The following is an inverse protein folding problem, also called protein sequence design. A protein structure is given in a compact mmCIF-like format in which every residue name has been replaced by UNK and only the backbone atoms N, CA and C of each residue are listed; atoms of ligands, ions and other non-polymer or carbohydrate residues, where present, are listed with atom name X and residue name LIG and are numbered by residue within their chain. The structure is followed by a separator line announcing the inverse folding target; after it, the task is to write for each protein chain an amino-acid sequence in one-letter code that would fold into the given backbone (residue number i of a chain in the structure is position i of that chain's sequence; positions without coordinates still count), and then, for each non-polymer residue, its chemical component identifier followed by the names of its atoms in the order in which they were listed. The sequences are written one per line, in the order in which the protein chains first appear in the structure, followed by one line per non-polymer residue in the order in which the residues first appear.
data_IF_118905039010
#
_entry.id   IF_118905039010
#
_cell.length_a   1.000
_cell.length_b   1.000
_cell.length_c   1.000
_cell.angle_alpha   90.00
_cell.angle_beta   90.00
_cell.angle_gamma   90.00
#
_symmetry.space_group_name_H-M   'P 1'
#
loop_
_entity.id
_entity.type
_entity.pdbx_description
1 polymer ?
#
# COMPACT_ATOMS: atom_id res chain seq x y z
N UNK A 1 1.38 20.20 -16.93
CA UNK A 1 1.56 19.70 -16.58
C UNK A 1 1.21 19.13 -16.01
N UNK A 2 1.05 19.17 -15.83
CA UNK A 2 0.99 18.33 -15.45
C UNK A 2 0.47 17.45 -15.56
N UNK A 3 0.74 17.74 -14.81
CA UNK A 3 0.61 16.52 -14.63
C UNK A 3 -0.64 15.97 -14.14
N UNK A 4 -0.41 15.78 -14.12
CA UNK A 4 -1.64 14.79 -14.58
C UNK A 4 -1.61 14.18 -13.24
N UNK A 5 -1.03 13.97 -12.22
CA UNK A 5 -1.39 13.84 -11.12
C UNK A 5 -2.93 13.94 -10.21
N UNK A 6 -3.92 12.95 -10.22
CA UNK A 6 -5.24 13.67 -9.85
C UNK A 6 -5.31 13.09 -8.34
N UNK A 7 -5.62 13.27 -7.56
CA UNK A 7 -6.16 13.41 -5.86
C UNK A 7 -7.18 12.21 -6.15
N UNK A 8 -7.75 12.11 -6.92
CA UNK A 8 -9.06 11.35 -6.94
C UNK A 8 -8.32 9.94 -7.33
N UNK A 9 -7.06 9.41 -7.87
CA UNK A 9 -6.21 8.60 -8.21
C UNK A 9 -5.83 8.35 -6.71
N UNK A 10 -5.96 8.90 -5.74
CA UNK A 10 -4.90 8.23 -4.61
C UNK A 10 -5.70 7.77 -3.50
N UNK A 11 -5.80 6.51 -2.61
CA UNK A 11 -6.68 5.55 -2.24
C UNK A 11 -5.40 5.62 -0.91
N UNK A 12 -6.51 5.31 0.13
CA UNK A 12 -5.37 4.37 1.02
C UNK A 12 -5.38 3.14 1.05
N UNK A 13 -3.65 2.83 0.68
CA UNK A 13 -3.20 1.80 0.73
C UNK A 13 -3.09 1.17 2.33
N UNK A 14 -2.65 -0.40 1.84
CA UNK A 14 -2.26 -0.51 3.65
C UNK A 14 -1.05 -1.24 2.70
N UNK A 15 0.07 -1.09 3.18
CA UNK A 15 1.34 -1.32 3.16
C UNK A 15 2.11 -2.61 4.56
N UNK A 16 1.83 -3.74 4.22
CA UNK A 16 2.80 -4.88 5.06
C UNK A 16 3.82 -5.13 5.04
N UNK A 17 4.58 -4.60 6.00
CA UNK A 17 5.93 -4.42 5.92
C UNK A 17 6.47 -6.16 6.21
N UNK A 18 6.45 -7.07 5.49
CA UNK A 18 6.96 -8.58 5.58
C UNK A 18 7.96 -8.75 6.32
N UNK A 19 8.74 -7.51 6.41
CA UNK A 19 10.45 -7.55 7.53
C UNK A 19 9.70 -7.57 8.93
N UNK A 20 9.14 -6.55 9.10
CA UNK A 20 8.55 -5.97 10.22
C UNK A 20 7.71 -6.81 10.65
N UNK A 21 6.92 -7.04 9.70
CA UNK A 21 4.85 -7.36 10.28
C UNK A 21 4.11 -6.26 10.61
N UNK A 22 4.93 -4.77 10.10
CA UNK A 22 4.23 -3.86 10.44
C UNK A 22 3.35 -3.33 9.15
N UNK A 23 1.98 -2.56 10.03
CA UNK A 23 1.08 -2.64 8.34
C UNK A 23 0.82 -0.98 8.67
N UNK A 24 1.25 -0.16 7.36
CA UNK A 24 1.11 1.35 7.46
C UNK A 24 -0.02 1.05 6.81
N UNK A 25 -0.58 2.40 6.57
CA UNK A 25 -1.61 3.09 5.95
C UNK A 25 -1.39 4.04 5.01
N UNK A 26 -1.52 4.44 3.79
CA UNK A 26 -0.88 6.01 3.14
C UNK A 26 -1.19 5.71 1.92
N UNK A 27 -2.03 6.82 1.51
CA UNK A 27 -2.30 7.32 0.28
C UNK A 27 -1.52 7.01 -0.76
N UNK A 28 -2.12 6.23 -2.10
CA UNK A 28 -1.13 5.64 -2.88
C UNK A 28 -1.75 5.11 -3.93
N UNK A 29 -1.38 5.13 -5.55
CA UNK A 29 -2.18 4.58 -6.16
C UNK A 29 -1.83 3.25 -6.76
N UNK A 30 -1.25 2.25 -5.99
CA UNK A 30 -1.05 1.15 -6.40
C UNK A 30 -1.72 0.75 -6.54
N UNK A 31 -1.82 -0.51 -7.54
CA UNK A 31 -3.02 -1.75 -7.78
C UNK A 31 -2.64 -2.96 -7.13
N UNK A 32 -3.71 -3.66 -6.52
CA UNK A 32 -3.30 -4.71 -5.97
C UNK A 32 -4.66 -5.54 -6.20
N UNK A 33 -4.12 -7.06 -5.84
CA UNK A 33 -5.48 -7.97 -5.94
C UNK A 33 -6.16 -8.57 -4.42
N UNK A 34 -5.02 -7.83 -3.42
CA UNK A 34 -5.30 -8.38 -2.12
C UNK A 34 -5.74 -7.07 -1.40
N UNK A 35 -6.67 -7.21 -0.78
CA UNK A 35 -7.06 -6.67 0.13
C UNK A 35 -7.49 -6.74 1.88
N UNK A 36 -7.84 -5.99 2.49
CA UNK A 36 -7.27 -6.08 4.03
C UNK A 36 -8.77 -5.74 4.77
N UNK A 37 -8.79 -6.11 5.79
CA UNK A 37 -10.05 -5.05 6.34
C UNK A 37 -9.84 -4.82 7.86
N UNK A 38 -9.54 -3.45 7.95
CA UNK A 38 -9.27 -2.86 9.43
C UNK A 38 -10.68 -1.94 9.43
N UNK A 39 -10.78 -2.75 10.59
CA UNK A 39 -11.90 -1.59 11.53
C UNK A 39 -13.40 -1.35 10.48
N UNK A 40 -13.33 -3.02 9.73
CA UNK A 40 -14.76 -3.05 9.04
C UNK A 40 -14.36 -2.06 7.65
N UNK A 41 -13.65 -2.22 7.41
CA UNK A 41 -13.39 -0.92 6.30
C UNK A 41 -12.18 -1.79 5.22
N UNK A 42 -12.63 -1.98 3.91
CA UNK A 42 -11.33 -2.67 2.92
C UNK A 42 -10.48 -1.60 2.32
N UNK A 43 -9.52 -2.33 2.76
CA UNK A 43 -8.49 -1.60 1.89
C UNK A 43 -7.74 -2.28 1.33
N UNK A 44 -7.30 -1.87 -0.11
CA UNK A 44 -5.87 -2.59 -0.75
C UNK A 44 -4.84 -3.01 -0.11
N UNK A 45 -4.09 -4.09 -0.26
CA UNK A 45 -3.01 -4.78 0.56
C UNK A 45 -1.90 -4.54 -0.13
N UNK A 46 -0.82 -4.40 0.04
CA UNK A 46 0.20 -3.86 -0.47
C UNK A 46 1.35 -4.89 0.14
N UNK A 47 1.59 -6.27 -0.45
CA UNK A 47 3.32 -6.89 0.62
C UNK A 47 4.35 -6.04 0.13
N UNK A 48 5.16 -5.46 1.57
CA UNK A 48 6.52 -5.00 0.96
C UNK A 48 7.26 -6.09 1.63
N UNK A 49 8.31 -6.61 1.34
CA UNK A 49 9.32 -7.56 1.28
C UNK A 49 10.40 -6.90 0.58
N UNK A 50 11.41 -6.40 1.94
CA UNK A 50 12.21 -5.63 1.38
C UNK A 50 13.76 -6.58 1.85
N UNK A 51 13.79 -7.20 0.97
CA UNK A 51 15.01 -8.50 0.88
C UNK A 51 16.22 -7.60 0.53
N UNK A 52 16.71 -7.61 2.45
CA UNK A 52 18.11 -7.05 2.54
C UNK A 52 19.04 -8.16 2.44
N UNK A 53 19.55 -8.92 1.73
CA UNK A 53 19.95 -10.05 1.10
C UNK A 53 21.25 -9.65 0.51
N UNK A 54 21.49 -8.40 0.31
CA UNK A 54 22.89 -7.99 -0.28
C UNK A 54 24.12 -8.70 0.04
N UNK A 55 24.35 -8.92 -0.61
CA UNK A 55 25.42 -9.78 -0.17
C UNK A 55 25.75 -9.51 -1.14
#
# INVERSE_FOLDING_TARGET
MKEGIHPENYRLVAFKDMSNGTTTITKSTAATKETIEIDGVEYPLVKMEISNSSH
#
